data_IF_317554088259
#
_entry.id   IF_317554088259
#
_cell.length_a   1.000
_cell.length_b   1.000
_cell.length_c   1.000
_cell.angle_alpha   90.00
_cell.angle_beta   90.00
_cell.angle_gamma   90.00
#
_symmetry.space_group_name_H-M   'P 1'
#
loop_
_entity.id
_entity.type
_entity.pdbx_description
1 polymer ?
#
# COMPACT_ATOMS: atom_id res chain seq x y z
N UNK A 1 9.15 7.85 8.95
CA UNK A 1 8.76 6.67 9.14
C UNK A 1 8.51 5.90 10.18
N UNK A 2 8.79 6.45 11.34
CA UNK A 2 8.27 5.73 12.76
C UNK A 2 7.07 6.02 13.39
N UNK A 3 5.74 6.81 12.52
CA UNK A 3 4.91 6.87 12.59
C UNK A 3 3.92 6.55 11.49
N UNK A 4 4.24 6.43 10.14
CA UNK A 4 3.02 6.04 9.67
C UNK A 4 3.10 4.34 9.17
N UNK A 5 4.34 4.21 9.08
CA UNK A 5 4.33 2.74 8.67
C UNK A 5 4.32 1.43 9.68
N UNK A 6 4.21 1.92 11.34
CA UNK A 6 3.21 1.02 12.06
C UNK A 6 1.63 0.74 11.63
N UNK A 7 1.18 1.91 10.57
CA UNK A 7 -0.33 1.19 10.19
C UNK A 7 -0.58 0.11 9.10
N UNK A 8 0.32 -0.17 8.55
CA UNK A 8 0.53 -1.37 8.29
C UNK A 8 -0.03 -2.73 9.17
N UNK A 9 -0.06 -2.41 10.25
CA UNK A 9 -0.25 -3.71 11.78
C UNK A 9 -1.44 -2.91 12.55
N UNK A 10 -1.26 -1.74 12.41
CA UNK A 10 -2.27 -0.96 13.32
C UNK A 10 -3.55 -0.85 12.55
N UNK A 11 -3.45 -0.25 11.25
CA UNK A 11 -4.74 -0.47 10.73
C UNK A 11 -6.02 -1.77 10.52
N UNK A 12 -5.48 -2.91 10.57
CA UNK A 12 -5.74 -3.88 10.53
C UNK A 12 -6.40 -4.05 12.24
N UNK A 13 -6.00 -4.04 12.85
CA UNK A 13 -6.30 -4.09 14.34
C UNK A 13 -6.99 -3.30 14.61
N UNK A 14 -6.78 -1.98 14.65
CA UNK A 14 -7.93 -1.06 15.10
C UNK A 14 -9.61 -1.43 14.05
N UNK A 15 -9.44 -2.15 13.10
CA UNK A 15 -11.10 -2.34 12.76
C UNK A 15 -11.90 -3.13 13.79
N UNK A 16 -11.41 -4.04 14.42
CA UNK A 16 -11.78 -4.51 15.90
C UNK A 16 -12.11 -3.68 16.89
N UNK A 17 -11.51 -2.88 16.94
CA UNK A 17 -11.54 -1.98 18.59
C UNK A 17 -12.45 -0.96 18.53
N UNK A 18 -13.19 -1.36 19.63
CA UNK A 18 -14.44 -0.40 20.07
C UNK A 18 -13.97 1.39 20.29
N UNK A 19 -13.23 1.27 21.27
CA UNK A 19 -12.37 2.38 21.58
C UNK A 19 -11.13 2.22 21.61
N UNK A 20 -9.80 3.41 20.91
CA UNK A 20 -8.56 3.24 21.32
C UNK A 20 -7.97 4.66 21.20
N UNK A 21 -7.46 5.00 21.95
CA UNK A 21 -6.28 6.32 22.66
C UNK A 21 -5.74 5.90 21.46
N UNK A 22 -4.77 5.12 21.04
CA UNK A 22 -3.71 5.02 19.67
C UNK A 22 -4.78 5.59 18.64
N UNK A 23 -5.84 5.57 17.81
CA UNK A 23 -6.91 5.97 17.28
C UNK A 23 -6.73 7.71 16.99
N UNK A 24 -7.09 7.99 18.54
CA UNK A 24 -7.43 9.56 18.46
C UNK A 24 -5.53 10.15 18.04
N UNK A 25 -4.68 9.75 18.63
CA UNK A 25 -3.09 10.27 18.54
C UNK A 25 -3.09 9.53 17.37
N UNK A 26 -3.11 8.82 16.37
CA UNK A 26 -2.89 9.08 15.10
C UNK A 26 -3.50 9.87 13.85
N UNK A 27 -5.10 10.03 14.39
CA UNK A 27 -5.74 10.79 14.12
C UNK A 27 -4.60 12.17 13.90
N UNK A 28 -4.54 12.77 14.95
CA UNK A 28 -4.23 14.23 16.03
C UNK A 28 -2.79 14.25 14.86
N UNK A 29 -1.89 13.30 14.61
CA UNK A 29 -0.59 13.27 14.02
C UNK A 29 -0.84 13.24 12.54
N UNK A 30 -1.74 12.23 12.10
CA UNK A 30 -2.26 13.08 10.30
C UNK A 30 -2.56 14.09 10.21
N UNK A 31 -3.28 14.82 10.73
CA UNK A 31 -4.04 16.11 10.91
C UNK A 31 -3.02 17.28 10.95
N UNK A 32 -2.24 17.09 12.22
CA UNK A 32 -0.71 17.37 12.04
C UNK A 32 0.35 17.34 11.06
N UNK A 33 0.45 16.62 10.64
CA UNK A 33 1.57 15.87 9.44
C UNK A 33 1.53 16.57 8.06
N UNK A 34 -0.48 16.71 7.75
CA UNK A 34 -1.01 16.71 6.47
C UNK A 34 -0.94 18.33 6.42
N UNK A 35 -1.15 19.11 7.57
CA UNK A 35 -1.38 20.53 7.44
C UNK A 35 -0.03 21.48 7.36
N UNK A 36 -0.39 22.24 5.86
CA UNK A 36 1.39 23.13 5.93
C UNK A 36 1.51 24.18 6.48
N UNK A 37 0.41 24.49 7.44
CA UNK A 37 0.33 25.43 8.30
C UNK A 37 1.27 25.11 10.15
N UNK A 38 1.09 23.76 9.98
CA UNK A 38 1.46 23.00 11.19
C UNK A 38 3.15 23.27 11.31
N UNK A 39 3.94 23.24 12.82
CA UNK A 39 5.34 22.97 12.79
C UNK A 39 5.34 21.63 12.65
N UNK A 40 4.70 20.41 12.70
CA UNK A 40 4.86 19.28 12.53
C UNK A 40 4.33 18.73 11.08
N UNK A 41 4.32 19.79 9.86
CA UNK A 41 4.14 19.17 8.49
C UNK A 41 4.93 18.78 7.94
N UNK A 42 5.04 17.20 7.60
CA UNK A 42 5.65 16.01 6.66
C UNK A 42 6.49 16.76 5.47
N UNK A 43 6.17 17.97 5.04
CA UNK A 43 6.88 18.32 4.10
C UNK A 43 6.15 18.12 2.64
N UNK A 44 6.45 18.89 1.68
CA UNK A 44 6.29 18.24 0.28
C UNK A 44 6.81 16.98 -0.34
N UNK A 45 6.49 15.88 -0.82
CA UNK A 45 7.21 14.89 -1.51
C UNK A 45 7.74 14.95 -2.93
N UNK A 46 8.96 14.73 -2.55
CA UNK A 46 10.09 15.03 -3.47
C UNK A 46 9.91 13.14 -4.57
N UNK A 47 10.53 13.17 -5.96
CA UNK A 47 10.83 12.12 -6.25
C UNK A 47 11.48 10.98 -5.86
N UNK A 48 11.63 9.64 -6.36
CA UNK A 48 12.05 8.93 -5.17
C UNK A 48 12.22 8.79 -3.53
N UNK A 49 11.07 9.78 -2.88
CA UNK A 49 10.71 9.82 -1.93
C UNK A 49 10.51 8.93 -0.89
N UNK A 50 11.49 8.54 0.24
CA UNK A 50 10.35 7.58 1.11
C UNK A 50 8.96 7.78 1.63
N UNK A 51 8.50 9.08 1.68
CA UNK A 51 7.22 9.39 1.93
C UNK A 51 6.33 8.83 1.32
N UNK A 52 6.54 8.54 0.11
CA UNK A 52 5.75 7.63 -0.50
C UNK A 52 5.49 6.53 -0.04
N UNK A 53 6.08 5.25 0.47
CA UNK A 53 6.27 4.25 1.29
C UNK A 53 5.09 4.62 2.30
N UNK A 54 5.60 5.26 2.94
CA UNK A 54 4.79 5.89 4.16
C UNK A 54 3.39 6.02 3.69
N UNK A 55 2.98 6.62 2.51
CA UNK A 55 1.70 7.08 2.23
C UNK A 55 0.75 6.00 1.76
N UNK A 56 1.29 4.62 1.71
CA UNK A 56 1.03 3.42 0.90
C UNK A 56 0.24 2.94 2.52
N UNK A 57 0.99 2.96 3.43
CA UNK A 57 0.64 2.62 5.00
C UNK A 57 -0.85 3.40 5.61
N UNK A 58 -0.35 4.54 5.21
CA UNK A 58 -1.75 5.31 5.69
C UNK A 58 -2.95 5.09 4.62
N UNK A 59 -2.83 4.99 3.58
CA UNK A 59 -3.65 4.61 2.23
C UNK A 59 -4.27 3.28 2.98
N UNK A 60 -3.93 2.26 3.37
CA UNK A 60 -4.51 0.91 3.56
C UNK A 60 -5.12 1.47 4.99
N UNK A 61 -4.63 2.41 6.14
CA UNK A 61 -5.26 2.37 7.25
C UNK A 61 -6.48 3.30 6.65
N UNK A 62 -6.98 4.16 6.12
CA UNK A 62 -7.58 5.03 5.87
C UNK A 62 -8.96 3.88 4.94
N UNK A 63 -8.31 3.38 4.66
CA UNK A 63 -9.68 2.11 3.37
C UNK A 63 -9.98 1.12 4.43
N UNK A 64 -9.18 0.50 5.19
CA UNK A 64 -9.96 -0.09 6.21
C UNK A 64 -10.87 0.47 8.05
N UNK A 65 -10.75 1.49 8.18
CA UNK A 65 -11.40 2.23 8.86
C UNK A 65 -11.65 3.78 8.58
N UNK A 66 -12.25 3.94 7.59
CA UNK A 66 -13.03 5.38 6.87
C UNK A 66 -13.55 6.02 7.60
N UNK A 67 -14.61 4.99 7.88
CA UNK A 67 -15.61 5.60 9.09
C UNK A 67 -14.80 6.44 10.90
N UNK A 68 -13.93 5.51 10.92
CA UNK A 68 -13.34 5.84 12.12
C UNK A 68 -12.34 7.00 11.76
N UNK A 69 -11.78 7.37 11.14
CA UNK A 69 -10.79 8.11 10.53
C UNK A 69 -11.31 9.37 9.33
N UNK A 70 -10.98 9.03 8.24
CA UNK A 70 -11.74 10.29 7.19
C UNK A 70 -12.74 10.64 7.91
N UNK A 71 -13.64 10.34 7.88
CA UNK A 71 -15.66 10.74 7.89
C UNK A 71 -15.56 11.46 9.00
N UNK A 72 -14.26 11.61 10.04
CA UNK A 72 -14.11 12.21 11.69
C UNK A 72 -13.29 13.40 10.93
N UNK A 73 -12.96 13.81 9.76
CA UNK A 73 -12.03 14.93 9.77
C UNK A 73 -13.24 15.66 9.11
N UNK A 74 -12.63 16.94 10.09
CA UNK A 74 -13.53 18.25 8.61
C UNK A 74 -12.92 18.30 7.48
N UNK A 75 -13.91 19.04 7.03
CA UNK A 75 -13.65 19.62 5.42
C UNK A 75 -12.22 19.66 5.24
N UNK A 76 -11.48 21.10 5.94
CA UNK A 76 -10.26 21.67 6.06
C UNK A 76 -8.91 20.14 6.27
N UNK A 77 -9.47 19.33 7.17
CA UNK A 77 -8.36 18.27 7.31
C UNK A 77 -8.34 17.64 6.26
N UNK A 78 -9.75 16.73 5.77
CA UNK A 78 -9.71 16.33 4.44
C UNK A 78 -8.72 16.65 3.03
N UNK A 79 -9.32 17.93 3.26
CA UNK A 79 -8.70 18.85 1.84
C UNK A 79 -7.02 18.84 2.38
N UNK A 80 -6.47 19.62 3.32
CA UNK A 80 -4.98 18.74 3.96
C UNK A 80 -4.34 17.29 3.25
N UNK A 81 -4.74 16.31 3.89
CA UNK A 81 -4.76 15.07 3.98
C UNK A 81 -4.50 14.86 2.06
N UNK A 82 -6.06 15.17 1.80
CA UNK A 82 -5.92 14.72 -0.11
C UNK A 82 -4.59 15.59 -0.44
N UNK A 83 -4.57 17.10 -0.31
CA UNK A 83 -3.35 17.53 -1.36
C UNK A 83 -2.58 17.04 -0.68
N UNK A 84 -1.94 16.24 0.84
CA UNK A 84 -1.29 15.65 0.84
C UNK A 84 -0.63 14.25 -0.39
N UNK A 85 -1.45 13.83 -0.14
CA UNK A 85 -1.26 12.23 -0.55
C UNK A 85 -1.32 12.55 -2.33
N UNK A 86 -2.51 13.43 -3.40
CA UNK A 86 -2.41 13.62 -4.14
C UNK A 86 -1.01 13.67 -4.99
N UNK A 87 0.04 14.32 -4.13
CA UNK A 87 1.30 14.78 -4.82
C UNK A 87 2.20 13.46 -5.42
N UNK A 88 1.57 11.89 -4.83
CA UNK A 88 2.73 11.31 -5.31
C UNK A 88 2.23 10.79 -7.01
N UNK A 89 1.35 11.40 -7.72
CA UNK A 89 0.73 11.21 -8.90
C UNK A 89 1.71 12.27 -9.85
N UNK A 90 2.71 13.43 -9.27
CA UNK A 90 3.45 13.84 -10.59
C UNK A 90 5.19 13.61 -9.92
N UNK A 91 5.37 12.59 -9.17
CA UNK A 91 6.73 12.14 -8.32
C UNK A 91 6.85 10.69 -10.25
N UNK A 92 8.35 10.89 -9.42
CA UNK A 92 9.14 9.75 -9.97
C UNK A 92 9.23 8.41 -8.96
N UNK A 93 8.62 7.42 -9.37
CA UNK A 93 9.16 6.10 -8.74
C UNK A 93 9.84 5.52 -9.23
N UNK A 94 10.84 4.23 -8.27
CA UNK A 94 11.60 3.37 -8.89
C UNK A 94 10.80 2.20 -9.52
N UNK A 95 11.20 1.66 -10.76
CA UNK A 95 10.41 0.52 -11.41
C UNK A 95 10.52 -0.62 -10.58
N UNK A 96 9.93 -0.92 -9.84
CA UNK A 96 9.83 -2.18 -8.75
C UNK A 96 7.79 -2.00 -8.18
N UNK A 97 8.45 -2.44 -7.00
CA UNK A 97 7.08 -3.00 -6.25
C UNK A 97 6.02 -1.44 -6.11
N UNK A 98 7.41 -0.09 -6.34
CA UNK A 98 6.67 1.28 -5.20
C UNK A 98 5.24 1.46 -6.46
N UNK A 99 5.42 1.05 -7.39
CA UNK A 99 4.20 1.34 -8.17
C UNK A 99 2.74 1.06 -7.51
N UNK A 100 2.84 -0.20 -6.72
CA UNK A 100 2.00 -0.39 -5.73
C UNK A 100 1.21 0.90 -4.99
N UNK A 101 2.53 1.71 -4.55
CA UNK A 101 2.41 2.59 -3.40
C UNK A 101 1.27 3.31 -4.09
N UNK A 102 1.59 4.20 -5.01
CA UNK A 102 0.78 4.92 -5.80
C UNK A 102 -0.57 4.62 -6.37
N UNK A 103 -1.16 3.59 -6.86
CA UNK A 103 -1.98 2.67 -6.87
C UNK A 103 -2.75 2.81 -5.57
N UNK A 104 -2.24 2.36 -4.46
CA UNK A 104 -2.93 2.16 -2.98
C UNK A 104 -3.00 3.60 -2.34
N UNK A 105 -2.48 4.76 -3.06
CA UNK A 105 -3.04 5.83 -2.65
C UNK A 105 -4.33 6.38 -3.44
N UNK A 106 -4.04 6.28 -4.81
CA UNK A 106 -5.37 6.65 -5.66
C UNK A 106 -6.50 5.91 -5.01
N UNK A 107 -6.55 4.75 -4.65
CA UNK A 107 -7.85 4.12 -4.46
C UNK A 107 -8.14 4.68 -2.90
N UNK A 108 -7.33 4.67 -2.23
CA UNK A 108 -7.73 5.51 -0.79
C UNK A 108 -8.60 6.50 -1.37
N UNK A 109 -7.69 7.44 -1.83
CA UNK A 109 -8.33 8.62 -2.41
C UNK A 109 -9.40 8.66 -2.91
N UNK A 110 -9.98 8.02 -3.68
CA UNK A 110 -11.14 7.33 -4.74
C UNK A 110 -12.52 6.86 -3.79
N UNK A 111 -12.01 6.17 -2.79
CA UNK A 111 -12.86 5.48 -1.77
C UNK A 111 -13.17 6.55 -0.89
N UNK A 112 -12.53 7.65 -0.66
CA UNK A 112 -12.84 9.14 0.14
C UNK A 112 -13.54 9.77 -1.14
N UNK A 113 -14.45 9.57 -2.49
CA UNK A 113 -14.48 10.25 -2.93
C UNK A 113 -14.01 12.05 -3.19
N UNK A 114 -12.95 11.38 -3.33
CA UNK A 114 -11.68 12.73 -3.38
C UNK A 114 -11.51 12.50 -5.07
N UNK A 115 -10.96 13.80 -5.50
CA UNK A 115 -10.40 13.65 -7.02
C UNK A 115 -9.20 12.86 -6.87
N UNK A 116 -9.25 11.75 -7.90
CA UNK A 116 -7.95 10.73 -8.32
C UNK A 116 -7.36 10.53 -9.71
N UNK A 117 -6.13 10.27 -9.53
CA UNK A 117 -5.99 9.64 -10.97
C UNK A 117 -5.90 8.22 -10.89
N UNK A 118 -7.39 7.92 -12.50
CA UNK A 118 -7.43 6.60 -12.87
C UNK A 118 -5.88 6.48 -13.75
N UNK A 119 -5.64 7.56 -14.55
CA UNK A 119 -4.56 7.29 -15.56
C UNK A 119 -3.45 7.08 -14.52
N UNK A 120 -3.02 7.11 -13.57
CA UNK A 120 -1.75 6.63 -12.83
C UNK A 120 -2.13 4.77 -12.27
N UNK A 121 -3.50 5.17 -11.62
CA UNK A 121 -3.15 3.86 -11.77
C UNK A 121 -3.46 3.06 -12.88
N UNK A 122 -3.94 3.30 -13.97
CA UNK A 122 -3.51 2.15 -14.99
C UNK A 122 -2.49 2.16 -15.90
N UNK A 123 -1.48 3.31 -15.68
CA UNK A 123 0.19 3.15 -16.13
C UNK A 123 0.81 2.64 -15.18
N UNK A 124 0.77 2.13 -13.81
CA UNK A 124 1.06 1.46 -12.38
C UNK A 124 1.09 0.38 -12.93
N UNK A 125 -0.38 -0.11 -12.97
CA UNK A 125 -0.31 -1.70 -13.72
C UNK A 125 0.11 -2.00 -14.92
N UNK A 126 0.07 -1.29 -15.80
CA UNK A 126 0.91 -1.84 -16.98
C UNK A 126 2.60 -2.04 -17.09
N UNK A 127 3.02 -1.25 -16.11
CA UNK A 127 4.05 -0.96 -15.58
C UNK A 127 4.47 -2.68 -14.44
N UNK A 128 3.80 -2.91 -13.48
CA UNK A 128 3.29 -4.01 -13.02
C UNK A 128 3.37 -5.51 -13.60
N UNK A 129 2.94 -5.30 -15.05
CA UNK A 129 2.01 -6.00 -15.23
C UNK A 129 3.56 -7.04 -16.49
N UNK A 130 4.52 -5.69 -16.41
CA UNK A 130 5.87 -6.59 -17.24
C UNK A 130 6.66 -6.78 -16.48
N UNK A 131 6.15 -7.14 -15.19
CA UNK A 131 7.48 -8.08 -14.65
C UNK A 131 6.23 -9.57 -13.81
N UNK A 132 5.72 -9.73 -14.62
CA UNK A 132 4.86 -10.88 -14.10
C UNK A 132 5.82 -12.34 -15.27
N UNK A 133 5.76 -13.08 -14.84
CA UNK A 133 6.36 -14.15 -15.73
C UNK A 133 5.91 -15.19 -16.11
N UNK A 134 5.32 -16.34 -15.04
CA UNK A 134 4.70 -17.00 -15.24
C UNK A 134 3.87 -17.88 -13.62
N UNK A 135 3.14 -19.02 -14.57
CA UNK A 135 2.69 -19.22 -13.08
C UNK A 135 2.21 -18.48 -11.25
N UNK A 136 1.99 -17.33 -11.40
CA UNK A 136 1.72 -16.31 -10.12
C UNK A 136 3.09 -15.51 -10.00
N UNK A 137 4.34 -16.42 -10.33
CA UNK A 137 5.45 -15.36 -10.48
C UNK A 137 5.28 -14.22 -10.72
N UNK A 138 6.13 -13.21 -10.03
CA UNK A 138 6.44 -11.80 -10.59
C UNK A 138 8.27 -11.92 -10.45
N UNK A 139 8.49 -10.74 -10.66
CA UNK A 139 10.24 -10.21 -10.19
C UNK A 139 10.04 -8.86 -9.73
N UNK A 140 11.03 -8.24 -9.33
CA UNK A 140 10.36 -6.94 -8.52
C UNK A 140 11.90 -5.84 -9.40
N UNK A 141 10.77 -5.76 -10.16
CA UNK A 141 11.59 -4.32 -11.41
C UNK A 141 12.93 -5.29 -12.37
N UNK A 142 13.79 -5.90 -11.80
CA UNK A 142 14.82 -6.54 -12.33
C UNK A 142 14.22 -7.93 -12.76
N UNK A 143 14.45 -8.82 -14.03
CA UNK A 143 14.05 -10.09 -14.26
C UNK A 143 14.37 -11.04 -13.48
N UNK A 144 15.60 -10.85 -12.59
CA UNK A 144 16.51 -11.64 -11.55
C UNK A 144 16.27 -11.24 -10.38
N UNK A 145 15.61 -10.71 -10.04
CA UNK A 145 15.07 -10.41 -8.52
C UNK A 145 13.94 -11.34 -8.33
N UNK A 146 14.29 -12.00 -7.67
CA UNK A 146 13.45 -13.19 -7.23
C UNK A 146 13.24 -13.26 -5.63
N UNK A 147 12.37 -12.77 -4.59
CA UNK A 147 12.61 -12.71 -3.61
C UNK A 147 11.16 -12.92 -2.44
N UNK A 148 11.25 -12.41 -1.40
CA UNK A 148 10.01 -12.39 -0.40
C UNK A 148 9.29 -11.37 -0.91
N UNK A 149 9.39 -10.43 -1.48
CA UNK A 149 9.14 -8.77 -1.75
C UNK A 149 8.02 -9.54 -3.16
N UNK A 150 8.16 -10.36 -3.71
CA UNK A 150 7.08 -11.10 -4.51
C UNK A 150 6.01 -11.59 -3.85
N UNK A 151 6.14 -12.33 -2.82
CA UNK A 151 4.66 -12.41 -1.70
C UNK A 151 4.43 -11.23 -0.66
N UNK A 152 5.02 -10.61 0.21
CA UNK A 152 4.70 -9.45 0.87
C UNK A 152 4.60 -8.34 0.23
N UNK A 153 5.49 -8.17 -0.59
CA UNK A 153 4.70 -6.42 -1.90
C UNK A 153 3.49 -6.76 -3.05
N UNK A 154 4.44 -7.43 -3.90
CA UNK A 154 3.32 -7.83 -4.89
C UNK A 154 2.04 -8.11 -4.85
N UNK A 155 2.20 -9.74 -4.26
CA UNK A 155 0.77 -10.00 -4.21
C UNK A 155 0.07 -9.51 -2.88
N UNK A 156 0.53 -9.03 -2.00
CA UNK A 156 -0.48 -8.21 -0.64
C UNK A 156 -0.35 -7.30 -1.29
N UNK A 157 -0.10 -6.60 -2.13
CA UNK A 157 -0.71 -5.19 -2.48
C UNK A 157 -1.31 -5.38 -3.26
N UNK A 158 -1.10 -6.18 -4.24
CA UNK A 158 -2.48 -6.36 -5.24
C UNK A 158 -3.98 -7.15 -4.73
N UNK A 159 -3.61 -7.93 -3.68
CA UNK A 159 -4.89 -8.72 -3.23
C UNK A 159 -5.40 -7.36 -2.26
N UNK A 160 -5.10 -6.26 -1.59
CA UNK A 160 -5.25 -4.88 -0.88
C UNK A 160 -6.40 -4.22 -2.02
N UNK A 161 -5.81 -4.16 -3.27
CA UNK A 161 -6.35 -3.56 -4.40
C UNK A 161 -7.88 -4.04 -4.77
N UNK A 162 -7.56 -5.57 -4.84
CA UNK A 162 -8.68 -6.80 -4.82
C UNK A 162 -9.86 -6.42 -3.69
N UNK A 163 -9.58 -6.70 -2.68
CA UNK A 163 -10.24 -6.65 -1.97
C UNK A 163 -11.12 -5.05 -2.25
N UNK A 164 -10.59 -3.85 -2.54
CA UNK A 164 -11.68 -2.43 -2.19
C UNK A 164 -11.97 -2.47 -4.04
N UNK A 165 -11.54 -2.70 -4.52
CA UNK A 165 -11.75 -2.48 -6.15
C UNK A 165 -12.73 -3.46 -6.87
N UNK A 166 -13.17 -4.87 -6.00
CA UNK A 166 -13.93 -5.76 -6.06
C UNK A 166 -15.49 -5.36 -7.59
N UNK A 167 -15.96 -4.31 -7.46
CA UNK A 167 -17.01 -4.38 -7.48
C UNK A 167 -16.74 -3.47 -9.10
N UNK A 168 -15.83 -2.86 -8.97
CA UNK A 168 -15.44 -1.38 -9.79
C UNK A 168 -13.94 -1.55 -10.99
N UNK A 169 -13.57 -2.67 -10.68
CA UNK A 169 -12.12 -3.57 -11.56
C UNK A 169 -12.20 -5.09 -11.40
N UNK A 170 -13.47 -5.36 -11.67
CA UNK A 170 -13.50 -7.12 -11.58
C UNK A 170 -12.81 -8.14 -12.36
N UNK A 171 -12.30 -7.31 -13.39
CA UNK A 171 -11.80 -8.15 -14.61
C UNK A 171 -10.42 -8.33 -13.86
N UNK A 172 -9.31 -7.34 -13.44
CA UNK A 172 -8.12 -7.16 -12.85
C UNK A 172 -8.37 -7.85 -11.56
N UNK A 173 -8.99 -7.44 -11.04
CA UNK A 173 -9.34 -8.25 -9.53
C UNK A 173 -9.45 -10.63 -9.95
N UNK A 174 -9.92 -10.67 -10.80
CA UNK A 174 -9.67 -12.10 -10.89
C UNK A 174 -8.63 -12.66 -11.68
N UNK A 175 -8.10 -11.75 -12.50
CA UNK A 175 -6.58 -11.46 -13.06
C UNK A 175 -5.68 -11.91 -11.43
N UNK A 176 -5.47 -11.04 -10.81
CA UNK A 176 -5.02 -10.63 -9.28
C UNK A 176 -5.15 -11.73 -8.71
N UNK A 177 -6.60 -12.35 -8.18
CA UNK A 177 -6.64 -13.73 -7.20
C UNK A 177 -6.15 -15.06 -8.35
N UNK A 178 -6.03 -14.98 -9.68
CA UNK A 178 -5.63 -16.32 -9.99
C UNK A 178 -4.34 -16.37 -10.05
N UNK A 179 -3.45 -15.26 -10.06
CA UNK A 179 -2.09 -15.19 -10.06
C UNK A 179 -1.73 -15.10 -8.49
N UNK A 180 -2.48 -15.09 -7.53
CA UNK A 180 -2.20 -15.21 -6.57
C UNK A 180 -2.29 -16.76 -6.03
N UNK A 181 -3.06 -16.88 -6.49
CA UNK A 181 -3.88 -18.92 -6.41
C UNK A 181 -2.58 -19.27 -6.77
N UNK A 182 -2.04 -19.15 -8.19
CA UNK A 182 -0.97 -20.16 -8.62
C UNK A 182 0.39 -20.18 -7.85
N UNK A 183 0.58 -18.47 -7.86
CA UNK A 183 1.70 -18.38 -6.75
C UNK A 183 1.77 -19.14 -5.26
N UNK A 184 0.44 -19.20 -4.67
CA UNK A 184 0.66 -19.76 -2.99
C UNK A 184 0.74 -21.52 -3.24
N UNK A 185 0.70 -22.17 -4.64
CA UNK A 185 0.74 -23.69 -4.88
C UNK A 185 2.08 -23.70 -4.71
N UNK A 186 3.60 -22.91 -5.26
CA UNK A 186 4.75 -23.19 -5.02
C UNK A 186 5.15 -22.39 -3.90
N UNK A 187 4.97 -21.17 -3.97
CA UNK A 187 5.13 -20.90 -2.20
C UNK A 187 5.61 -21.27 -1.10
N UNK A 188 4.96 -22.32 -0.76
CA UNK A 188 5.37 -22.82 0.50
C UNK A 188 6.20 -23.64 0.55
N UNK A 189 7.15 -23.86 -1.21
CA UNK A 189 8.38 -24.49 -0.86
C UNK A 189 9.20 -24.06 -0.33
N UNK A 190 8.89 -22.57 -0.04
CA UNK A 190 9.76 -21.83 0.43
C UNK A 190 9.99 -21.44 2.40
N UNK A 191 9.33 -22.75 2.77
CA UNK A 191 9.57 -23.04 4.10
C UNK A 191 9.94 -23.90 4.23
N UNK A 192 10.98 -24.84 5.09
CA UNK A 192 11.10 -26.08 5.45
C UNK A 192 9.85 -26.38 5.96
N UNK A 193 10.31 -27.98 7.11
CA UNK A 193 9.83 -28.68 7.12
C UNK A 193 9.67 -28.39 8.51
N UNK A 194 9.94 -27.19 9.84
CA UNK A 194 9.64 -27.06 10.26
C UNK A 194 8.43 -25.70 10.74
N UNK A 195 8.26 -24.67 9.35
CA UNK A 195 7.70 -24.26 8.43
C UNK A 195 8.99 -22.64 9.10
N UNK A 196 9.81 -22.80 8.94
CA UNK A 196 11.04 -22.28 8.71
C UNK A 196 11.31 -21.43 8.03
N UNK A 197 10.97 -19.64 7.24
CA UNK A 197 11.67 -19.45 5.95
C UNK A 197 13.23 -19.83 5.66
N UNK A 198 12.95 -19.88 4.13
CA UNK A 198 14.43 -20.33 3.57
C UNK A 198 15.04 -18.75 3.51
N UNK A 199 16.44 -18.68 4.58
CA UNK A 199 17.41 -17.11 4.57
C UNK A 199 17.55 -16.91 2.80
N UNK A 200 16.85 -16.50 1.91
CA UNK A 200 17.24 -16.10 0.65
C UNK A 200 16.64 -14.94 0.27
N UNK A 201 17.55 -14.19 -0.91
CA UNK A 201 17.00 -12.82 -1.55
C UNK A 201 17.66 -11.76 -0.46
N UNK A 202 16.96 -10.60 -0.92
CA UNK A 202 17.07 -9.08 0.44
C UNK A 202 16.54 -9.15 1.07
N UNK A 203 16.76 -8.50 2.13
CA UNK A 203 15.99 -8.27 4.02
C UNK A 203 15.72 -9.56 4.01
N UNK A 204 16.85 -10.48 4.04
CA UNK A 204 16.71 -11.53 5.08
C UNK A 204 15.63 -12.14 5.92
N UNK A 205 15.05 -12.50 5.98
CA UNK A 205 13.69 -12.30 5.92
C UNK A 205 13.16 -13.19 6.24
N UNK A 206 13.43 -14.09 7.66
CA UNK A 206 12.48 -14.65 8.43
C UNK A 206 11.73 -13.72 9.61
N UNK A 207 12.09 -12.22 9.27
CA UNK A 207 11.27 -11.31 9.99
C UNK A 207 9.90 -10.69 9.32
N UNK A 208 10.23 -11.67 7.92
CA UNK A 208 8.74 -11.39 7.13
C UNK A 208 8.18 -12.54 6.47
N UNK A 209 8.33 -13.55 6.87
CA UNK A 209 7.79 -15.13 6.90
C UNK A 209 7.09 -15.25 7.75
#
# INVERSE_FOLDING_TARGET
>A
EAFLRPLWGLGPFLTSAKENVLLAEYLQGITAGTNPDSPFYWGTVTDYDQLIVEMASLSLFLLLNKEKTWDQLTEKEQANLHQWLIQVNEREIPRNNWHFFRILVNVAIKKCNMPYSQQQIESDFMVVDEFYQKNGWYCDGEETQFDYYISFAIHYYSLVYARFMAEEDPERVAVIKERATLFAQTFKHWFDANGEAIPFGRSLTYRFA
#
